data_IF_160164018072
#
_entry.id   IF_160164018072
#
_cell.length_a   1.000
_cell.length_b   1.000
_cell.length_c   1.000
_cell.angle_alpha   90.00
_cell.angle_beta   90.00
_cell.angle_gamma   90.00
#
_symmetry.space_group_name_H-M   'P 1'
#
loop_
_entity.id
_entity.type
_entity.pdbx_description
1 polymer ?
#
# COMPACT_ATOMS: atom_id res chain seq x y z
N UNK A 1 -14.19 27.25 -13.19
CA UNK A 1 -13.71 26.73 -14.38
C UNK A 1 -13.47 25.40 -14.34
N UNK A 2 -14.11 24.17 -14.99
CA UNK A 2 -14.01 22.86 -14.91
C UNK A 2 -13.18 22.32 -14.80
N UNK A 3 -12.66 21.11 -14.26
CA UNK A 3 -11.14 20.67 -14.31
C UNK A 3 -11.31 19.23 -15.96
N UNK A 4 -10.78 19.70 -16.71
CA UNK A 4 -10.90 18.86 -17.62
C UNK A 4 -10.51 17.29 -17.26
N UNK A 5 -11.23 16.71 -17.97
CA UNK A 5 -10.90 14.59 -18.12
C UNK A 5 -9.91 14.21 -18.10
N UNK A 6 -8.60 14.98 -18.81
CA UNK A 6 -7.49 14.46 -19.05
C UNK A 6 -6.30 14.47 -17.60
N UNK A 7 -6.63 15.18 -16.49
CA UNK A 7 -6.21 15.76 -15.36
C UNK A 7 -5.51 13.75 -14.59
N UNK A 8 -4.05 13.20 -15.05
CA UNK A 8 -4.12 12.21 -14.18
C UNK A 8 -4.73 12.19 -12.98
N UNK A 9 -5.59 11.37 -12.21
CA UNK A 9 -5.52 11.64 -10.83
C UNK A 9 -5.08 11.76 -9.94
N UNK A 10 -4.73 13.20 -9.27
CA UNK A 10 -4.15 13.63 -8.09
C UNK A 10 -3.78 12.70 -7.35
N UNK A 11 -2.67 11.83 -7.41
CA UNK A 11 -1.97 10.91 -6.13
C UNK A 11 -2.36 11.86 -5.07
N UNK A 12 -3.17 11.11 -4.15
CA UNK A 12 -3.57 11.10 -2.87
C UNK A 12 -1.64 11.23 -2.07
N UNK A 13 -1.34 12.63 -0.82
CA UNK A 13 -0.01 12.43 0.06
C UNK A 13 0.03 10.90 0.34
N UNK A 14 0.95 10.40 0.08
CA UNK A 14 1.89 8.89 0.70
C UNK A 14 1.61 9.01 2.03
N UNK A 15 0.62 8.00 3.00
CA UNK A 15 0.15 8.53 4.44
C UNK A 15 1.69 8.65 5.41
N UNK A 16 1.74 7.20 5.19
CA UNK A 16 3.06 6.79 6.10
C UNK A 16 3.71 5.79 5.34
N UNK A 17 4.97 6.39 4.75
CA UNK A 17 6.34 6.04 3.57
C UNK A 17 6.41 4.13 4.41
N UNK A 18 7.09 4.23 5.56
CA UNK A 18 7.40 2.91 6.10
C UNK A 18 6.74 1.59 5.80
N UNK A 19 4.86 2.13 6.23
CA UNK A 19 4.37 1.06 7.02
C UNK A 19 3.45 0.90 4.82
N UNK A 20 3.35 1.80 4.44
CA UNK A 20 3.15 1.54 2.81
C UNK A 20 4.14 0.55 2.14
N UNK A 21 5.62 0.96 2.55
CA UNK A 21 6.60 -0.30 2.08
C UNK A 21 6.43 -1.35 2.50
N UNK A 22 6.70 -1.32 4.11
CA UNK A 22 6.50 -2.80 4.54
C UNK A 22 5.08 -3.62 3.35
N UNK A 23 3.97 -3.26 3.46
CA UNK A 23 2.54 -3.55 2.79
C UNK A 23 3.19 -4.07 1.57
N UNK A 24 4.00 -3.48 0.49
CA UNK A 24 4.56 -3.53 -0.69
C UNK A 24 5.26 -4.75 -0.27
N UNK A 25 6.47 -4.49 0.62
CA UNK A 25 7.12 -5.88 0.75
C UNK A 25 6.38 -7.27 0.91
N UNK A 26 5.36 -7.40 1.64
CA UNK A 26 4.71 -8.88 1.79
C UNK A 26 3.85 -9.03 0.46
N UNK A 27 3.46 -8.33 0.06
CA UNK A 27 2.62 -7.86 -1.03
C UNK A 27 3.34 -9.14 -2.39
N UNK A 28 4.91 -8.39 -2.51
CA UNK A 28 5.83 -8.61 -3.26
C UNK A 28 6.33 -10.24 -3.19
N UNK A 29 7.10 -10.22 -1.65
CA UNK A 29 6.88 -12.01 -1.22
C UNK A 29 5.50 -12.89 -1.79
N UNK A 30 4.54 -12.40 -2.29
CA UNK A 30 3.60 -13.86 -2.66
C UNK A 30 2.70 -13.26 -1.35
N UNK A 31 2.82 -12.73 -0.80
CA UNK A 31 1.30 -12.64 0.51
C UNK A 31 0.62 -11.45 0.04
N UNK A 32 -0.95 -11.83 -0.34
CA UNK A 32 -1.63 -11.05 -0.96
C UNK A 32 -2.47 -10.26 0.38
N UNK A 33 -2.96 -9.12 -0.06
CA UNK A 33 -3.73 -8.51 1.07
C UNK A 33 -5.25 -9.18 1.11
N UNK A 34 -5.56 -9.37 2.29
CA UNK A 34 -6.66 -9.60 2.66
C UNK A 34 -7.87 -8.60 2.83
N UNK A 35 -8.60 -7.97 1.85
CA UNK A 35 -9.90 -7.48 2.39
C UNK A 35 -10.98 -8.21 2.99
N UNK A 36 -11.43 -8.19 3.90
CA UNK A 36 -12.30 -8.73 4.91
C UNK A 36 -13.19 -7.30 5.06
N UNK A 37 -14.61 -7.59 4.55
CA UNK A 37 -15.58 -6.17 4.44
C UNK A 37 -15.12 -5.18 6.21
N UNK A 38 -15.39 -5.39 6.71
CA UNK A 38 -15.70 -4.53 8.15
C UNK A 38 -14.00 -4.60 8.81
N UNK A 39 -12.96 -5.48 8.34
CA UNK A 39 -11.84 -5.25 9.04
C UNK A 39 -10.58 -5.95 7.85
N UNK A 40 -9.82 -5.30 7.17
CA UNK A 40 -8.69 -5.43 6.70
C UNK A 40 -8.11 -5.98 7.27
N UNK A 41 -7.25 -7.21 7.46
CA UNK A 41 -6.88 -7.83 8.33
C UNK A 41 -5.45 -8.08 7.69
N UNK A 42 -4.08 -7.22 7.12
CA UNK A 42 -2.94 -8.21 7.36
C UNK A 42 -2.57 -8.86 8.51
N UNK A 43 -2.47 -10.23 8.28
CA UNK A 43 -1.89 -11.09 9.72
C UNK A 43 -0.93 -11.19 10.15
N UNK A 44 0.13 -9.85 9.86
CA UNK A 44 1.14 -8.91 10.49
C UNK A 44 1.42 -8.06 10.95
N UNK A 45 0.18 -7.27 10.74
CA UNK A 45 0.28 -5.67 11.42
C UNK A 45 -0.63 -5.69 12.40
N UNK A 46 -0.29 -5.74 13.62
CA UNK A 46 -0.52 -4.89 14.82
C UNK A 46 -1.17 -3.67 14.42
N UNK A 47 -2.90 -3.19 14.44
CA UNK A 47 -2.67 -2.20 14.42
C UNK A 47 -4.32 -2.04 12.80
N UNK A 48 -5.36 -3.01 13.05
CA UNK A 48 -6.24 -2.73 12.08
C UNK A 48 -7.01 -1.83 11.60
N UNK A 49 -7.00 -0.07 11.82
CA UNK A 49 -7.33 0.93 11.43
C UNK A 49 -6.04 1.49 10.29
N UNK A 50 -4.87 1.24 10.59
CA UNK A 50 -4.25 2.11 9.82
C UNK A 50 -3.77 1.43 8.59
N UNK A 51 -4.41 0.10 8.33
CA UNK A 51 -3.86 -1.28 7.14
C UNK A 51 -5.38 -0.65 6.51
N UNK A 52 -6.25 -0.53 7.07
CA UNK A 52 -7.74 0.10 6.50
C UNK A 52 -7.23 1.43 5.48
N UNK A 53 -6.48 2.17 5.69
CA UNK A 53 -5.62 3.31 5.82
C UNK A 53 -4.73 3.22 4.32
N UNK A 54 -4.01 2.48 4.34
CA UNK A 54 -3.00 2.16 3.10
C UNK A 54 -3.67 1.33 2.07
N UNK A 55 -4.61 0.54 2.59
CA UNK A 55 -5.44 -0.59 1.79
C UNK A 55 -6.18 0.54 0.51
N UNK A 56 -6.35 1.44 1.37
CA UNK A 56 -7.80 2.13 0.37
C UNK A 56 -6.99 2.99 -0.41
N UNK A 57 -5.89 3.60 0.04
CA UNK A 57 -4.85 4.60 -0.92
C UNK A 57 -4.01 3.74 -1.70
N UNK A 58 -3.31 2.41 -1.80
CA UNK A 58 -3.43 1.94 -2.49
C UNK A 58 -4.18 1.51 -3.73
N UNK A 59 -5.46 0.87 -3.53
CA UNK A 59 -6.81 0.57 -4.25
C UNK A 59 -7.04 1.79 -5.14
N UNK A 60 -7.39 2.75 -4.31
CA UNK A 60 -7.83 4.22 -5.12
C UNK A 60 -6.85 4.74 -6.15
N UNK A 61 -5.26 4.33 -5.75
CA UNK A 61 -4.11 5.09 -6.68
C UNK A 61 -3.54 3.87 -7.81
N UNK A 62 -4.25 2.51 -7.90
CA UNK A 62 -4.38 1.64 -8.73
C UNK A 62 -3.16 0.72 -8.45
N UNK A 63 -2.21 0.77 -7.16
CA UNK A 63 -0.98 0.06 -7.01
C UNK A 63 -1.38 -1.28 -6.63
N UNK A 64 -2.87 -1.78 -6.28
CA UNK A 64 -3.16 -3.06 -6.04
C UNK A 64 -4.39 -3.11 -7.01
N UNK A 65 -4.36 -4.85 -7.03
CA UNK A 65 -5.65 -5.05 -8.13
C UNK A 65 -6.06 -6.20 -7.28
N UNK A 66 -7.35 -6.64 -7.19
CA UNK A 66 -7.85 -8.37 -7.38
C UNK A 66 -7.02 -9.16 -7.45
N UNK A 67 -6.92 -10.19 -7.19
CA UNK A 67 -6.54 -11.37 -7.77
C UNK A 67 -7.21 -12.95 -7.24
N UNK A 68 -7.87 -12.92 -6.47
CA UNK A 68 -8.86 -14.07 -6.14
C UNK A 68 -10.06 -12.95 -5.03
N UNK A 69 -11.05 -14.50 -5.28
CA UNK A 69 -12.09 -14.09 -4.24
C UNK A 69 -12.66 -15.03 -3.75
N UNK A 70 -12.82 -15.26 -2.32
CA UNK A 70 -12.78 -16.71 -1.23
C UNK A 70 -14.35 -16.26 -0.86
N UNK A 71 -15.42 -16.65 -1.63
CA UNK A 71 -16.54 -16.68 -1.25
C UNK A 71 -17.13 -15.16 -1.26
N UNK A 72 -18.25 -14.55 -0.79
CA UNK A 72 -18.63 -13.55 -1.02
C UNK A 72 -18.06 -12.21 0.12
N UNK A 73 -17.09 -12.90 0.68
CA UNK A 73 -16.72 -12.08 1.63
C UNK A 73 -14.73 -11.29 1.84
N UNK A 74 -14.19 -12.56 1.22
CA UNK A 74 -12.89 -12.51 1.30
C UNK A 74 -12.43 -11.84 -0.21
N UNK A 75 -11.68 -10.95 -0.21
CA UNK A 75 -10.71 -10.46 -1.69
C UNK A 75 -9.57 -9.96 -1.34
N UNK A 76 -9.03 -10.88 -2.32
CA UNK A 76 -7.37 -10.67 -2.03
C UNK A 76 -6.94 -10.07 -2.99
N UNK A 77 -5.93 -9.29 -2.95
CA UNK A 77 -4.97 -7.80 -3.65
C UNK A 77 -3.43 -8.58 -3.46
N UNK A 78 -3.42 -8.44 -5.03
CA UNK A 78 -2.21 -8.33 -5.62
C UNK A 78 -1.77 -7.11 -5.79
N UNK A 79 -0.20 -6.45 -6.29
CA UNK A 79 0.68 -5.59 -7.00
C UNK A 79 0.41 -5.48 -8.02
N UNK A 80 0.00 -4.25 -8.35
CA UNK A 80 -0.52 -4.32 -10.03
C UNK A 80 1.29 -3.65 -10.62
N UNK A 81 1.53 -3.63 -12.19
CA UNK A 81 2.55 -3.11 -12.29
C UNK A 81 3.06 -1.71 -11.58
N UNK A 82 2.41 -1.07 -11.81
CA UNK A 82 2.35 0.26 -10.56
C UNK A 82 2.57 0.29 -9.42
N UNK A 83 2.25 -0.70 -9.18
CA UNK A 83 2.43 -1.36 -7.22
C UNK A 83 3.63 -1.88 -7.01
N UNK A 84 4.20 -2.66 -8.38
CA UNK A 84 5.70 -2.68 -8.39
C UNK A 84 6.71 -1.78 -8.77
N UNK A 85 6.46 -0.96 -9.07
CA UNK A 85 7.25 0.36 -9.55
C UNK A 85 7.35 1.11 -8.63
N UNK A 86 6.27 1.14 -7.82
CA UNK A 86 6.01 2.14 -5.77
C UNK A 86 6.91 1.29 -5.50
N UNK A 87 6.87 -0.05 -5.18
CA UNK A 87 7.74 -1.12 -4.21
C UNK A 87 9.43 -0.98 -4.38
N UNK A 88 9.82 -1.06 -5.56
CA UNK A 88 11.16 -0.81 -5.87
C UNK A 88 11.55 0.77 -5.68
N UNK A 89 11.07 1.32 -6.49
CA UNK A 89 11.31 3.18 -6.00
C UNK A 89 11.68 3.30 -4.46
N UNK A 90 10.44 2.87 -3.86
CA UNK A 90 10.54 2.66 -2.10
C UNK A 90 11.98 1.73 -1.58
N UNK A 91 12.36 0.65 -2.10
CA UNK A 91 13.00 -0.02 -1.64
C UNK A 91 14.65 0.41 -1.90
N UNK A 92 14.66 1.12 -3.08
CA UNK A 92 15.91 2.02 -3.39
C UNK A 92 16.14 3.07 -2.64
N UNK A 93 14.42 4.17 -2.16
CA UNK A 93 14.89 5.27 -1.55
C UNK A 93 15.17 4.78 0.08
N UNK A 94 14.85 3.50 0.55
CA UNK A 94 14.65 2.85 2.12
C UNK A 94 16.47 2.49 2.26
N UNK A 95 17.47 2.51 0.90
CA UNK A 95 18.53 1.94 0.77
C UNK A 95 19.39 3.10 0.80
N UNK A 96 19.06 4.78 0.53
CA UNK A 96 19.62 5.83 1.06
C UNK A 96 19.93 6.17 1.77
N UNK A 97 19.01 5.77 2.98
CA UNK A 97 18.83 6.06 4.44
C UNK A 97 19.67 5.67 5.18
N UNK A 98 20.45 6.82 5.95
CA UNK A 98 21.44 6.37 7.48
C UNK A 98 20.34 6.05 8.58
N UNK A 99 20.98 4.53 8.87
CA UNK A 99 20.19 4.21 10.55
C UNK A 99 19.33 5.30 11.60
N UNK A 100 19.89 6.34 11.39
CA UNK A 100 18.75 7.80 12.24
C UNK A 100 17.68 8.09 11.49
N UNK A 101 18.00 7.95 10.09
CA UNK A 101 16.83 8.57 9.25
C UNK A 101 16.01 7.60 9.24
N UNK A 102 15.83 6.38 9.01
CA UNK A 102 15.09 5.08 9.08
C UNK A 102 14.33 4.94 10.27
N UNK A 103 15.30 5.30 11.50
CA UNK A 103 14.06 5.75 12.98
C UNK A 103 13.19 6.61 12.58
N UNK A 104 13.38 7.88 12.13
CA UNK A 104 12.86 8.51 12.11
C UNK A 104 11.55 8.46 11.35
N UNK A 105 12.08 7.58 10.02
CA UNK A 105 10.84 7.39 9.35
C UNK A 105 9.92 6.21 9.84
N UNK A 106 10.60 5.53 10.30
CA UNK A 106 9.78 4.34 11.01
C UNK A 106 8.67 5.22 11.97
N UNK A 107 9.35 5.84 13.07
CA UNK A 107 8.55 6.55 14.12
C UNK A 107 7.30 7.24 13.70
N UNK A 108 7.40 8.44 12.86
CA UNK A 108 7.04 9.59 12.18
C UNK A 108 6.70 9.60 10.78
N UNK A 109 7.28 9.10 9.83
CA UNK A 109 6.98 9.27 8.79
C UNK A 109 5.68 8.35 7.62
#
# INVERSE_FOLDING_TARGET
MLPRADDPPRREPLPHRWHVLQMLRSMHAGHPFIHLWDLSCLTHLEGAPMAVHYFGFLERNGYIVPCAKEGTRAHYYTLSADGVALYEAGERWWRTLRWRQKYLVIWHG
#
